data_IF_113743865484
#
_entry.id   IF_113743865484
#
_cell.length_a   1.000
_cell.length_b   1.000
_cell.length_c   1.000
_cell.angle_alpha   90.00
_cell.angle_beta   90.00
_cell.angle_gamma   90.00
#
_symmetry.space_group_name_H-M   'P 1'
#
loop_
_entity.id
_entity.type
_entity.pdbx_description
1 polymer ?
2 polymer ?
3 non-polymer ?
4 non-polymer ?
5 non-polymer ?
6 non-polymer ?
7 water ?
#
# COMPACT_ATOMS: atom_id res chain seq x y z
N UNK A 1 -19.71 -17.43 17.29
CA UNK A 1 -18.87 -16.72 16.28
C UNK A 1 -18.70 -15.24 16.63
N UNK A 2 -17.47 -14.96 17.01
CA UNK A 2 -17.04 -13.61 17.32
C UNK A 2 -15.97 -13.20 16.31
N UNK A 3 -16.01 -11.93 15.99
CA UNK A 3 -15.18 -11.39 14.89
C UNK A 3 -13.70 -11.51 15.16
N UNK A 4 -13.38 -11.53 16.44
CA UNK A 4 -11.97 -11.54 16.90
C UNK A 4 -11.33 -12.88 16.67
N UNK A 5 -12.19 -13.88 16.61
CA UNK A 5 -11.77 -15.26 16.43
C UNK A 5 -12.11 -15.78 15.05
N UNK A 6 -11.06 -16.06 14.33
CA UNK A 6 -11.15 -16.65 12.99
C UNK A 6 -11.98 -15.75 12.09
N UNK A 7 -11.88 -14.46 12.37
CA UNK A 7 -12.56 -13.44 11.56
C UNK A 7 -14.07 -13.65 11.54
N UNK A 8 -14.54 -14.38 12.53
CA UNK A 8 -15.98 -14.60 12.70
C UNK A 8 -16.58 -15.51 11.63
N UNK A 9 -15.66 -16.14 10.92
CA UNK A 9 -15.99 -17.00 9.79
C UNK A 9 -16.18 -16.25 8.48
N UNK A 10 -16.07 -14.93 8.58
CA UNK A 10 -16.26 -14.02 7.41
C UNK A 10 -15.08 -14.10 6.44
N UNK A 11 -15.40 -13.99 5.17
CA UNK A 11 -14.34 -13.93 4.14
C UNK A 11 -13.59 -12.60 4.22
N UNK A 12 -14.37 -11.56 4.43
CA UNK A 12 -13.87 -10.15 4.49
C UNK A 12 -14.16 -9.53 5.86
N UNK A 13 -15.09 -8.62 5.91
CA UNK A 13 -15.30 -7.76 7.09
C UNK A 13 -16.36 -8.34 8.02
N UNK A 14 -16.26 -8.01 9.28
CA UNK A 14 -17.11 -8.64 10.34
C UNK A 14 -17.48 -7.62 11.39
N UNK A 15 -18.74 -7.63 11.77
CA UNK A 15 -19.27 -6.78 12.85
C UNK A 15 -19.97 -7.64 13.87
N UNK A 16 -19.64 -7.37 15.13
CA UNK A 16 -20.35 -7.95 16.27
C UNK A 16 -21.58 -7.13 16.58
N UNK A 17 -22.60 -7.85 16.94
CA UNK A 17 -23.88 -7.26 17.33
C UNK A 17 -24.31 -7.78 18.68
N UNK A 18 -25.36 -7.14 19.14
CA UNK A 18 -25.97 -7.41 20.43
C UNK A 18 -26.46 -8.83 20.48
N UNK A 19 -25.85 -9.57 21.37
CA UNK A 19 -26.13 -10.98 21.57
C UNK A 19 -25.12 -11.85 20.89
N UNK A 20 -25.54 -13.08 20.64
CA UNK A 20 -24.73 -14.04 19.90
C UNK A 20 -24.87 -13.79 18.40
N UNK A 21 -24.80 -12.51 18.07
CA UNK A 21 -25.00 -12.06 16.67
C UNK A 21 -23.77 -11.46 16.00
N UNK A 22 -23.68 -11.79 14.73
CA UNK A 22 -22.56 -11.34 13.87
C UNK A 22 -23.04 -11.11 12.46
N UNK A 23 -22.52 -10.06 11.82
CA UNK A 23 -22.80 -9.85 10.40
C UNK A 23 -21.50 -9.68 9.66
N UNK A 24 -21.38 -10.44 8.59
CA UNK A 24 -20.26 -10.25 7.66
C UNK A 24 -20.64 -9.25 6.61
N UNK A 25 -19.61 -8.58 6.11
CA UNK A 25 -19.78 -7.63 5.04
C UNK A 25 -18.66 -7.78 4.02
N UNK A 26 -18.87 -7.15 2.89
CA UNK A 26 -17.91 -7.17 1.76
C UNK A 26 -17.57 -5.75 1.32
N UNK A 27 -16.38 -5.64 0.78
CA UNK A 27 -15.88 -4.39 0.19
C UNK A 27 -16.75 -4.03 -1.00
N UNK A 28 -16.79 -2.76 -1.34
CA UNK A 28 -17.38 -2.31 -2.60
C UNK A 28 -16.83 -3.15 -3.73
N UNK A 29 -17.70 -3.51 -4.67
CA UNK A 29 -17.36 -4.35 -5.79
C UNK A 29 -17.49 -5.85 -5.55
N UNK A 30 -18.05 -6.12 -4.38
CA UNK A 30 -18.39 -7.51 -3.94
C UNK A 30 -19.76 -7.54 -3.32
N UNK A 31 -20.37 -8.71 -3.36
CA UNK A 31 -21.65 -8.97 -2.67
C UNK A 31 -21.53 -10.20 -1.82
N UNK A 32 -22.30 -10.20 -0.76
CA UNK A 32 -22.33 -11.32 0.21
C UNK A 32 -23.28 -12.41 -0.27
N UNK A 33 -22.77 -13.63 -0.22
CA UNK A 33 -23.56 -14.82 -0.60
C UNK A 33 -24.52 -15.20 0.54
N UNK A 34 -25.39 -16.10 0.17
CA UNK A 34 -26.45 -16.57 1.10
C UNK A 34 -25.92 -17.36 2.27
N UNK A 35 -24.69 -17.80 2.19
CA UNK A 35 -24.00 -18.44 3.33
C UNK A 35 -23.72 -17.45 4.47
N UNK A 36 -23.85 -16.18 4.12
CA UNK A 36 -23.64 -15.09 5.07
C UNK A 36 -22.19 -14.77 5.39
N UNK A 37 -21.29 -15.40 4.66
CA UNK A 37 -19.83 -15.27 4.93
C UNK A 37 -18.96 -14.96 3.73
N UNK A 38 -19.35 -15.50 2.59
CA UNK A 38 -18.56 -15.43 1.33
C UNK A 38 -18.87 -14.17 0.55
N UNK A 39 -17.84 -13.67 -0.14
CA UNK A 39 -17.99 -12.46 -0.95
C UNK A 39 -17.63 -12.79 -2.38
N UNK A 40 -18.48 -12.36 -3.31
CA UNK A 40 -18.27 -12.62 -4.72
C UNK A 40 -18.20 -11.29 -5.52
N UNK A 41 -17.26 -11.19 -6.47
CA UNK A 41 -17.20 -9.93 -7.22
C UNK A 41 -18.47 -9.62 -7.99
N UNK A 42 -18.74 -8.33 -8.07
CA UNK A 42 -19.90 -7.79 -8.78
C UNK A 42 -19.50 -6.90 -9.96
N UNK A 43 -18.20 -6.71 -10.05
CA UNK A 43 -17.59 -5.88 -11.10
C UNK A 43 -16.43 -6.63 -11.74
N UNK A 44 -15.95 -6.06 -12.85
CA UNK A 44 -14.92 -6.70 -13.65
C UNK A 44 -13.54 -6.71 -12.94
N UNK A 45 -13.28 -5.61 -12.26
CA UNK A 45 -11.95 -5.38 -11.62
C UNK A 45 -12.10 -5.02 -10.15
N UNK A 46 -12.60 -5.99 -9.36
CA UNK A 46 -12.67 -5.80 -7.94
C UNK A 46 -11.31 -5.59 -7.29
N UNK A 47 -11.29 -4.84 -6.21
CA UNK A 47 -10.02 -4.60 -5.51
C UNK A 47 -9.40 -5.90 -5.03
N UNK A 48 -8.09 -5.91 -5.07
CA UNK A 48 -7.32 -6.98 -4.42
C UNK A 48 -7.32 -8.32 -5.12
N UNK A 49 -7.79 -8.36 -6.33
CA UNK A 49 -7.70 -9.55 -7.22
C UNK A 49 -6.84 -9.22 -8.42
N UNK A 50 -6.12 -10.23 -8.88
CA UNK A 50 -5.14 -10.08 -9.97
C UNK A 50 -5.70 -10.69 -11.23
N UNK A 51 -6.19 -9.88 -12.18
CA UNK A 51 -6.92 -10.40 -13.33
C UNK A 51 -6.23 -11.54 -14.09
N UNK A 52 -4.93 -11.40 -14.32
CA UNK A 52 -4.23 -12.40 -15.17
C UNK A 52 -4.18 -13.75 -14.47
N UNK A 53 -4.27 -13.72 -13.16
CA UNK A 53 -4.23 -14.96 -12.32
C UNK A 53 -5.63 -15.53 -12.14
N UNK A 54 -6.61 -14.64 -12.10
CA UNK A 54 -8.02 -15.02 -11.91
C UNK A 54 -8.52 -15.72 -13.17
N UNK A 55 -7.91 -15.35 -14.27
CA UNK A 55 -8.24 -15.95 -15.58
C UNK A 55 -7.40 -17.20 -15.80
N UNK A 56 -6.23 -17.12 -15.22
CA UNK A 56 -5.14 -18.11 -15.36
C UNK A 56 -4.11 -17.75 -16.42
N UNK B 1 14.29 -2.96 -4.16
CA UNK B 1 14.07 -4.25 -3.48
C UNK B 1 15.34 -5.07 -3.61
N UNK B 2 15.85 -5.48 -2.46
CA UNK B 2 17.01 -6.37 -2.36
C UNK B 2 16.56 -7.79 -2.08
N UNK B 3 17.05 -8.68 -2.93
CA UNK B 3 16.85 -10.11 -2.78
C UNK B 3 15.49 -10.65 -3.14
N UNK B 4 14.77 -9.88 -3.91
CA UNK B 4 13.47 -10.34 -4.45
C UNK B 4 13.58 -10.95 -5.82
N UNK B 5 12.49 -10.82 -6.55
CA UNK B 5 12.34 -11.29 -7.92
C UNK B 5 11.52 -10.32 -8.73
N UNK B 6 11.62 -10.43 -10.02
CA UNK B 6 10.75 -9.63 -10.91
C UNK B 6 9.30 -10.04 -10.62
N UNK B 7 8.49 -9.03 -10.41
CA UNK B 7 7.02 -9.23 -10.34
C UNK B 7 6.52 -9.43 -11.78
N UNK B 8 6.01 -10.64 -12.13
CA UNK B 8 5.57 -10.79 -13.48
C UNK B 8 4.55 -9.73 -13.85
N UNK B 9 4.71 -9.22 -15.05
CA UNK B 9 3.88 -8.10 -15.52
C UNK B 9 2.41 -8.40 -15.28
N UNK B 10 1.76 -7.48 -14.59
CA UNK B 10 0.34 -7.60 -14.30
C UNK B 10 0.03 -8.21 -12.96
N UNK B 11 1.05 -8.77 -12.31
CA UNK B 11 0.84 -9.42 -11.00
C UNK B 11 0.90 -8.51 -9.78
N UNK B 12 1.29 -7.27 -10.02
CA UNK B 12 1.32 -6.23 -9.02
C UNK B 12 0.55 -5.00 -9.52
N UNK B 13 -0.73 -5.15 -9.88
CA UNK B 13 -1.43 -4.17 -10.69
C UNK B 13 -1.82 -2.88 -9.97
N UNK B 14 -1.66 -2.91 -8.68
CA UNK B 14 -1.88 -1.74 -7.80
C UNK B 14 -0.65 -0.86 -7.61
N UNK B 15 0.52 -1.36 -8.06
CA UNK B 15 1.77 -0.59 -7.86
C UNK B 15 1.73 0.70 -8.67
N UNK B 16 2.14 1.77 -8.04
CA UNK B 16 2.27 3.10 -8.65
C UNK B 16 3.75 3.52 -8.65
N UNK B 17 4.13 4.18 -9.72
CA UNK B 17 5.43 4.87 -9.81
C UNK B 17 5.14 6.37 -9.78
N UNK B 18 5.82 7.05 -8.86
CA UNK B 18 5.76 8.52 -8.76
C UNK B 18 7.02 9.13 -9.39
N UNK B 19 6.76 10.10 -10.23
CA UNK B 19 7.82 10.86 -10.96
C UNK B 19 7.74 12.32 -10.61
N UNK B 20 8.91 12.96 -10.55
CA UNK B 20 8.98 14.44 -10.49
C UNK B 20 10.01 14.90 -11.52
N UNK B 21 9.55 15.77 -12.41
CA UNK B 21 10.32 16.18 -13.61
C UNK B 21 10.85 14.96 -14.46
N UNK B 22 10.03 13.93 -14.50
CA UNK B 22 10.32 12.68 -15.19
C UNK B 22 11.22 11.68 -14.47
N UNK B 23 11.72 12.09 -13.31
CA UNK B 23 12.64 11.29 -12.50
C UNK B 23 11.90 10.49 -11.45
N UNK B 24 12.41 9.31 -11.20
CA UNK B 24 11.82 8.41 -10.18
C UNK B 24 11.91 9.07 -8.83
N UNK B 25 10.75 9.15 -8.16
CA UNK B 25 10.66 9.72 -6.81
C UNK B 25 10.46 8.66 -5.72
N UNK B 26 9.43 7.85 -5.95
CA UNK B 26 8.89 6.93 -4.94
C UNK B 26 7.90 6.01 -5.59
N UNK B 27 7.43 5.05 -4.81
CA UNK B 27 6.30 4.21 -5.20
C UNK B 27 5.03 4.70 -4.55
N UNK B 28 3.97 3.96 -4.82
CA UNK B 28 2.63 4.21 -4.25
C UNK B 28 1.77 3.00 -4.46
N UNK B 29 0.57 3.08 -3.90
CA UNK B 29 -0.44 2.02 -4.04
C UNK B 29 -1.77 2.63 -4.44
N UNK B 30 -2.30 2.10 -5.50
CA UNK B 30 -3.67 2.50 -5.97
C UNK B 30 -4.69 1.83 -5.04
N UNK B 31 -5.61 2.63 -4.49
CA UNK B 31 -6.71 2.06 -3.64
C UNK B 31 -8.09 2.29 -4.18
N UNK B 32 -8.19 3.14 -5.18
CA UNK B 32 -9.43 3.46 -5.91
C UNK B 32 -9.02 4.10 -7.21
N UNK B 33 -9.96 4.40 -8.08
CA UNK B 33 -9.56 4.98 -9.39
C UNK B 33 -8.91 6.35 -9.36
N UNK B 34 -9.12 7.09 -8.27
CA UNK B 34 -8.49 8.42 -8.13
C UNK B 34 -7.57 8.62 -6.94
N UNK B 35 -7.38 7.58 -6.15
CA UNK B 35 -6.64 7.69 -4.88
C UNK B 35 -5.47 6.73 -4.80
N UNK B 36 -4.33 7.31 -4.44
CA UNK B 36 -3.04 6.61 -4.23
C UNK B 36 -2.52 6.88 -2.84
N UNK B 37 -2.05 5.83 -2.17
CA UNK B 37 -1.40 5.94 -0.87
C UNK B 37 0.09 5.84 -1.08
N UNK B 38 0.84 6.75 -0.50
CA UNK B 38 2.31 6.73 -0.58
C UNK B 38 2.88 7.11 0.80
N UNK B 39 4.15 7.51 0.84
CA UNK B 39 4.84 7.92 2.07
C UNK B 39 5.01 9.43 2.10
N UNK B 40 4.74 10.03 3.24
CA UNK B 40 4.87 11.48 3.40
C UNK B 40 6.26 12.00 3.04
N UNK B 41 7.28 11.23 3.41
CA UNK B 41 8.66 11.74 3.29
C UNK B 41 9.07 11.91 1.86
N UNK B 42 8.34 11.28 0.95
CA UNK B 42 8.60 11.39 -0.48
C UNK B 42 8.48 12.82 -0.97
N UNK B 43 7.80 13.63 -0.18
CA UNK B 43 7.42 14.99 -0.60
C UNK B 43 8.15 16.08 0.18
N UNK B 44 9.15 15.65 0.93
CA UNK B 44 9.87 16.60 1.85
C UNK B 44 10.55 17.73 1.09
N UNK B 45 10.94 17.46 -0.14
CA UNK B 45 11.81 18.41 -0.90
C UNK B 45 11.26 18.87 -2.20
N UNK B 46 9.96 18.70 -2.37
CA UNK B 46 9.29 19.10 -3.60
C UNK B 46 9.22 20.61 -3.69
N UNK B 47 9.69 21.10 -4.81
CA UNK B 47 9.72 22.52 -5.10
C UNK B 47 8.49 22.93 -5.89
N UNK B 48 8.37 22.29 -7.04
CA UNK B 48 7.23 22.51 -7.93
C UNK B 48 6.22 21.40 -7.85
N UNK B 49 5.17 21.69 -7.11
CA UNK B 49 4.15 20.69 -6.77
C UNK B 49 3.35 20.27 -7.97
N UNK B 50 3.54 21.01 -9.05
CA UNK B 50 2.77 20.88 -10.28
C UNK B 50 3.31 19.85 -11.24
N UNK B 51 4.48 19.36 -10.89
CA UNK B 51 5.29 18.48 -11.77
C UNK B 51 5.36 17.03 -11.29
N UNK B 52 4.41 16.70 -10.44
CA UNK B 52 4.30 15.35 -9.88
C UNK B 52 3.35 14.50 -10.70
N UNK B 53 3.83 13.34 -11.09
CA UNK B 53 3.09 12.41 -11.96
C UNK B 53 3.04 11.04 -11.32
N UNK B 54 1.87 10.42 -11.38
CA UNK B 54 1.67 9.01 -10.99
C UNK B 54 1.44 8.16 -12.22
N UNK B 55 2.15 7.05 -12.32
CA UNK B 55 2.02 6.12 -13.42
C UNK B 55 1.54 4.76 -12.87
N UNK B 56 0.46 4.31 -13.49
CA UNK B 56 -0.15 3.00 -13.23
C UNK B 56 0.12 2.10 -14.43
N UNK B 57 0.16 0.80 -14.17
CA UNK B 57 0.35 -0.19 -15.20
C UNK B 57 1.78 -0.28 -15.70
N UNK B 58 2.67 0.28 -14.93
CA UNK B 58 4.11 0.25 -15.29
C UNK B 58 4.69 -1.10 -14.94
N UNK B 59 5.73 -1.45 -15.70
CA UNK B 59 6.45 -2.71 -15.45
C UNK B 59 7.93 -2.56 -15.70
N UNK B 60 8.22 -2.36 -16.97
CA UNK B 60 9.64 -2.20 -17.45
C UNK B 60 9.84 -0.77 -17.86
N UNK B 61 10.66 -0.07 -17.09
CA UNK B 61 10.87 1.37 -17.28
C UNK B 61 11.59 1.73 -18.56
N UNK B 62 12.16 0.72 -19.19
CA UNK B 62 12.93 0.94 -20.44
C UNK B 62 12.07 1.04 -21.68
N UNK B 63 10.83 0.66 -21.54
CA UNK B 63 9.96 0.58 -22.70
C UNK B 63 8.57 1.10 -22.42
N UNK B 64 7.90 1.34 -23.51
CA UNK B 64 6.48 1.67 -23.51
C UNK B 64 5.74 0.57 -24.18
N UNK B 65 4.75 0.02 -23.49
CA UNK B 65 3.98 -1.10 -24.05
C UNK B 65 2.50 -0.84 -24.18
N UNK B 66 2.08 0.33 -23.74
CA UNK B 66 0.71 0.77 -23.92
C UNK B 66 -0.26 0.50 -22.80
N UNK B 67 0.23 -0.20 -21.81
CA UNK B 67 -0.58 -0.51 -20.59
C UNK B 67 -0.41 0.56 -19.52
N UNK B 68 0.60 1.41 -19.67
CA UNK B 68 0.86 2.50 -18.72
C UNK B 68 -0.23 3.57 -18.84
N UNK B 69 -0.56 4.14 -17.68
CA UNK B 69 -1.47 5.28 -17.58
C UNK B 69 -0.88 6.29 -16.62
N UNK B 70 -0.64 7.47 -17.14
CA UNK B 70 -0.06 8.58 -16.36
C UNK B 70 -1.11 9.59 -16.00
N UNK B 71 -1.02 10.08 -14.78
CA UNK B 71 -1.91 11.13 -14.26
C UNK B 71 -1.13 12.16 -13.48
N UNK B 72 -1.58 13.38 -13.58
CA UNK B 72 -1.10 14.43 -12.68
C UNK B 72 -1.66 14.23 -11.29
N UNK B 73 -0.83 14.53 -10.32
CA UNK B 73 -1.21 14.53 -8.90
C UNK B 73 -1.79 15.87 -8.55
N UNK B 74 -3.07 15.88 -8.22
CA UNK B 74 -3.86 17.09 -7.90
C UNK B 74 -3.77 17.51 -6.44
N UNK B 75 -3.59 16.54 -5.58
CA UNK B 75 -3.55 16.80 -4.12
C UNK B 75 -2.62 15.81 -3.46
N UNK B 76 -1.81 16.32 -2.54
CA UNK B 76 -0.96 15.49 -1.67
C UNK B 76 -1.35 15.81 -0.25
N UNK B 77 -1.94 14.85 0.43
CA UNK B 77 -2.45 15.04 1.78
C UNK B 77 -1.61 14.27 2.78
N UNK B 78 -1.15 15.03 3.76
CA UNK B 78 -0.20 14.56 4.77
C UNK B 78 -0.72 14.81 6.21
N UNK B 79 -0.59 13.83 7.12
CA UNK B 79 -1.11 14.07 8.48
C UNK B 79 -0.36 15.19 9.17
N UNK B 80 -1.11 15.92 9.97
CA UNK B 80 -0.56 17.04 10.76
C UNK B 80 0.60 16.64 11.64
N UNK B 81 0.57 15.39 12.01
CA UNK B 81 1.52 14.82 12.98
C UNK B 81 2.86 14.44 12.38
N UNK B 82 2.90 14.41 11.05
CA UNK B 82 4.16 14.10 10.33
C UNK B 82 5.10 15.30 10.37
N UNK B 83 6.33 15.00 10.74
CA UNK B 83 7.41 16.00 10.77
C UNK B 83 8.44 15.69 9.67
N UNK B 84 8.64 16.62 8.73
CA UNK B 84 9.58 16.34 7.66
C UNK B 84 10.92 15.87 8.17
N UNK B 85 11.41 14.86 7.49
CA UNK B 85 12.74 14.28 7.72
C UNK B 85 12.78 13.21 8.77
N UNK B 86 11.59 12.83 9.19
CA UNK B 86 11.43 11.75 10.18
C UNK B 86 10.58 10.61 9.66
N UNK B 87 10.32 9.67 10.55
CA UNK B 87 9.73 8.39 10.17
C UNK B 87 8.30 8.20 10.64
N UNK B 88 7.96 8.82 11.76
CA UNK B 88 6.63 8.62 12.36
C UNK B 88 5.56 9.28 11.46
N UNK B 89 4.46 8.58 11.32
CA UNK B 89 3.30 9.06 10.52
C UNK B 89 3.65 9.26 9.06
N UNK B 90 4.44 8.34 8.55
CA UNK B 90 4.94 8.43 7.18
C UNK B 90 3.96 7.89 6.17
N UNK B 91 2.99 8.73 5.89
CA UNK B 91 1.89 8.35 4.99
C UNK B 91 1.37 9.60 4.27
N UNK B 92 1.01 9.39 3.02
CA UNK B 92 0.40 10.44 2.19
C UNK B 92 -0.74 9.86 1.37
N UNK B 93 -1.78 10.65 1.19
CA UNK B 93 -2.90 10.30 0.32
C UNK B 93 -2.91 11.27 -0.85
N UNK B 94 -2.84 10.73 -2.05
CA UNK B 94 -2.73 11.46 -3.29
C UNK B 94 -3.98 11.33 -4.10
N UNK B 95 -4.51 12.48 -4.51
CA UNK B 95 -5.66 12.53 -5.41
C UNK B 95 -5.17 12.78 -6.82
N UNK B 96 -5.55 11.91 -7.75
CA UNK B 96 -5.20 12.07 -9.16
C UNK B 96 -6.13 13.09 -9.82
N UNK B 97 -5.62 13.75 -10.84
CA UNK B 97 -6.37 14.80 -11.57
C UNK B 97 -7.55 14.22 -12.34
N UNK B 98 -7.40 13.00 -12.76
CA UNK B 98 -8.39 12.24 -13.52
C UNK B 98 -8.29 10.78 -13.10
N UNK B 99 -9.41 10.04 -13.02
CA UNK B 99 -9.28 8.63 -12.66
C UNK B 99 -8.44 7.85 -13.65
N UNK B 100 -7.75 6.83 -13.13
CA UNK B 100 -7.23 5.79 -14.03
C UNK B 100 -8.39 4.89 -14.44
N UNK B 101 -8.17 4.19 -15.54
CA UNK B 101 -9.13 3.22 -16.09
C UNK B 101 -8.67 1.87 -15.63
N UNK B 102 -9.55 1.13 -14.97
CA UNK B 102 -9.17 -0.19 -14.52
C UNK B 102 -9.11 -1.12 -15.72
N UNK B 103 -8.09 -1.93 -15.68
CA UNK B 103 -7.72 -2.89 -16.75
C UNK B 103 -7.07 -4.11 -16.12
N UNK B 104 -6.69 -5.08 -16.97
CA UNK B 104 -5.99 -6.24 -16.47
C UNK B 104 -4.67 -5.84 -15.74
N UNK B 105 -4.17 -4.68 -16.10
CA UNK B 105 -2.87 -4.20 -15.61
C UNK B 105 -2.94 -3.08 -14.59
N UNK B 106 -4.16 -2.63 -14.33
CA UNK B 106 -4.39 -1.51 -13.38
C UNK B 106 -5.62 -1.85 -12.53
N UNK B 107 -5.35 -2.16 -11.29
CA UNK B 107 -6.38 -2.63 -10.34
C UNK B 107 -6.03 -2.12 -8.93
N UNK B 108 -7.01 -1.59 -8.17
CA UNK B 108 -6.72 -1.13 -6.82
C UNK B 108 -6.50 -2.28 -5.84
N UNK B 109 -5.69 -2.02 -4.85
CA UNK B 109 -5.54 -2.88 -3.67
C UNK B 109 -6.61 -2.49 -2.69
N UNK B 110 -7.20 -3.47 -2.00
CA UNK B 110 -8.27 -3.13 -1.06
C UNK B 110 -7.72 -2.46 0.18
N UNK B 111 -8.29 -1.33 0.53
CA UNK B 111 -8.03 -0.70 1.81
C UNK B 111 -8.97 -1.35 2.82
N UNK B 112 -8.42 -2.10 3.77
CA UNK B 112 -9.30 -2.88 4.66
C UNK B 112 -9.94 -2.03 5.72
N UNK B 113 -11.02 -2.56 6.30
CA UNK B 113 -11.53 -2.00 7.58
C UNK B 113 -10.51 -2.15 8.70
N UNK B 114 -10.52 -1.19 9.60
CA UNK B 114 -9.56 -1.17 10.72
C UNK B 114 -9.64 -2.43 11.55
N UNK B 115 -10.85 -2.82 11.92
CA UNK B 115 -11.04 -4.03 12.74
C UNK B 115 -10.46 -5.28 12.11
N UNK B 116 -10.80 -5.45 10.86
CA UNK B 116 -10.33 -6.59 10.08
C UNK B 116 -8.79 -6.62 10.01
N UNK B 117 -8.27 -5.44 9.78
CA UNK B 117 -6.81 -5.32 9.62
C UNK B 117 -6.06 -5.65 10.91
N UNK B 118 -6.62 -5.18 12.02
CA UNK B 118 -6.03 -5.36 13.36
C UNK B 118 -6.21 -6.78 13.90
N UNK B 119 -7.38 -7.31 13.66
CA UNK B 119 -7.82 -8.61 14.23
C UNK B 119 -7.32 -9.80 13.43
N UNK B 120 -7.18 -9.58 12.14
CA UNK B 120 -6.93 -10.66 11.20
C UNK B 120 -5.68 -10.49 10.37
N UNK B 121 -5.65 -9.41 9.62
CA UNK B 121 -4.49 -9.22 8.71
C UNK B 121 -3.15 -9.09 9.42
N UNK B 122 -3.18 -8.53 10.61
CA UNK B 122 -1.95 -8.25 11.36
C UNK B 122 -1.26 -9.53 11.77
N UNK B 123 -2.01 -10.62 11.67
CA UNK B 123 -1.49 -11.95 12.07
C UNK B 123 -1.14 -12.88 10.94
N UNK B 124 -1.31 -12.39 9.72
CA UNK B 124 -0.84 -13.11 8.54
C UNK B 124 0.66 -12.87 8.49
N UNK B 125 1.43 -13.94 8.44
CA UNK B 125 2.88 -13.80 8.65
C UNK B 125 3.59 -13.05 7.53
N UNK B 126 3.34 -13.52 6.33
CA UNK B 126 4.08 -13.04 5.14
C UNK B 126 3.19 -12.14 4.32
N UNK B 127 3.85 -11.13 3.78
CA UNK B 127 3.24 -10.14 2.87
C UNK B 127 4.25 -9.71 1.81
N UNK B 128 3.75 -9.16 0.74
CA UNK B 128 4.59 -8.72 -0.40
C UNK B 128 4.87 -7.25 -0.36
N UNK B 129 6.10 -6.92 -0.65
CA UNK B 129 6.56 -5.52 -0.85
C UNK B 129 7.20 -5.43 -2.20
N UNK B 130 6.97 -4.31 -2.88
CA UNK B 130 7.35 -4.15 -4.27
C UNK B 130 7.83 -2.75 -4.60
N UNK B 131 8.61 -2.67 -5.65
CA UNK B 131 9.10 -1.37 -6.16
C UNK B 131 10.24 -1.48 -7.15
N UNK B 132 10.59 -0.32 -7.65
CA UNK B 132 11.69 -0.13 -8.61
C UNK B 132 12.91 0.48 -7.92
N UNK B 133 13.01 0.28 -6.63
CA UNK B 133 14.15 0.81 -5.85
C UNK B 133 15.45 0.04 -6.09
N UNK B 134 16.41 0.43 -5.30
CA UNK B 134 17.78 -0.16 -5.37
C UNK B 134 17.74 -1.65 -5.15
N UNK B 135 18.51 -2.34 -5.98
CA UNK B 135 18.63 -3.81 -5.95
C UNK B 135 19.63 -4.29 -4.92
N UNK B 136 20.41 -3.34 -4.51
CA UNK B 136 21.52 -3.52 -3.53
C UNK B 136 21.71 -2.24 -2.75
N UNK B 137 22.18 -2.35 -1.54
CA UNK B 137 22.64 -1.16 -0.81
C UNK B 137 23.74 -0.50 -1.65
N UNK B 138 23.59 0.79 -1.86
CA UNK B 138 24.57 1.58 -2.65
C UNK B 138 24.65 1.11 -4.09
N UNK B 139 23.57 0.52 -4.57
CA UNK B 139 23.45 0.00 -5.93
C UNK B 139 22.43 0.70 -6.80
N UNK B 140 22.44 0.32 -8.06
CA UNK B 140 21.48 0.84 -9.08
C UNK B 140 20.05 0.39 -8.79
N UNK B 141 19.13 1.22 -9.22
CA UNK B 141 17.68 0.88 -9.15
C UNK B 141 17.29 -0.09 -10.23
N UNK B 142 16.14 -0.70 -10.01
CA UNK B 142 15.63 -1.70 -10.94
C UNK B 142 14.90 -1.11 -12.11
N UNK B 143 15.05 -1.76 -13.26
CA UNK B 143 14.31 -1.37 -14.49
C UNK B 143 12.96 -2.11 -14.62
N UNK B 144 12.90 -3.29 -14.04
CA UNK B 144 11.65 -4.07 -13.95
C UNK B 144 11.17 -4.08 -12.51
N UNK B 145 9.85 -4.05 -12.36
CA UNK B 145 9.25 -4.06 -11.01
C UNK B 145 9.63 -5.33 -10.27
N UNK B 146 10.08 -5.14 -9.05
CA UNK B 146 10.54 -6.23 -8.16
C UNK B 146 9.58 -6.41 -7.00
N UNK B 147 9.54 -7.64 -6.51
CA UNK B 147 8.67 -8.01 -5.40
C UNK B 147 9.37 -8.97 -4.46
N UNK B 148 9.00 -8.87 -3.20
CA UNK B 148 9.67 -9.59 -2.11
C UNK B 148 8.68 -10.02 -1.05
N UNK B 149 8.74 -11.27 -0.64
CA UNK B 149 7.91 -11.79 0.47
C UNK B 149 8.65 -11.57 1.77
N UNK B 150 8.05 -10.84 2.69
CA UNK B 150 8.64 -10.52 4.00
C UNK B 150 7.72 -10.92 5.16
N UNK B 151 8.32 -11.42 6.25
CA UNK B 151 7.55 -11.76 7.43
C UNK B 151 7.50 -10.61 8.39
N UNK B 152 6.35 -10.46 9.01
CA UNK B 152 6.04 -9.40 9.97
C UNK B 152 6.41 -9.84 11.37
N UNK B 153 6.95 -8.90 12.09
CA UNK B 153 7.35 -9.10 13.50
C UNK B 153 6.46 -8.29 14.41
N UNK B 154 6.12 -8.87 15.54
CA UNK B 154 5.54 -8.05 16.64
C UNK B 154 6.63 -7.12 17.12
N UNK B 155 6.24 -5.92 17.50
CA UNK B 155 7.22 -4.86 17.77
C UNK B 155 8.17 -5.23 18.90
N UNK B 156 7.64 -5.95 19.86
CA UNK B 156 8.47 -6.44 21.00
C UNK B 156 9.60 -7.30 20.47
N UNK B 157 9.22 -8.13 19.52
CA UNK B 157 10.15 -9.10 18.90
C UNK B 157 11.16 -8.41 18.03
N UNK B 158 10.70 -7.35 17.38
CA UNK B 158 11.56 -6.56 16.48
C UNK B 158 12.70 -5.94 17.26
N UNK B 159 12.33 -5.39 18.39
CA UNK B 159 13.28 -4.66 19.25
C UNK B 159 14.35 -5.61 19.77
N UNK B 160 13.89 -6.78 20.14
CA UNK B 160 14.74 -7.83 20.72
C UNK B 160 15.70 -8.40 19.69
N UNK B 161 15.13 -8.71 18.54
CA UNK B 161 15.84 -9.42 17.47
C UNK B 161 16.79 -8.51 16.72
N UNK B 162 16.70 -7.24 17.06
CA UNK B 162 17.50 -6.17 16.43
C UNK B 162 18.83 -5.95 17.10
N UNK B 163 19.85 -6.11 16.28
CA UNK B 163 21.24 -5.97 16.70
C UNK B 163 21.73 -4.54 16.51
N UNK B 170 13.66 3.36 16.81
CA UNK B 170 12.45 3.62 17.57
C UNK B 170 11.21 3.35 16.76
N UNK B 171 10.54 2.33 17.21
CA UNK B 171 9.37 1.78 16.55
C UNK B 171 8.13 2.14 17.35
N UNK B 172 7.33 3.00 16.74
CA UNK B 172 6.11 3.49 17.36
C UNK B 172 4.93 2.63 16.95
N UNK B 173 3.80 2.96 17.55
CA UNK B 173 2.54 2.22 17.31
C UNK B 173 2.02 2.47 15.91
N UNK B 174 2.66 3.40 15.23
CA UNK B 174 2.29 3.81 13.86
C UNK B 174 3.14 3.15 12.80
N UNK B 175 3.95 2.23 13.30
CA UNK B 175 4.89 1.44 12.47
C UNK B 175 4.84 -0.03 12.80
N UNK B 176 5.41 -0.80 11.89
CA UNK B 176 5.77 -2.20 12.16
C UNK B 176 7.01 -2.61 11.40
N UNK B 177 7.67 -3.64 11.94
CA UNK B 177 8.86 -4.23 11.31
C UNK B 177 8.51 -5.45 10.51
N UNK B 178 9.20 -5.60 9.40
CA UNK B 178 9.08 -6.80 8.59
C UNK B 178 10.34 -7.01 7.78
N UNK B 179 10.66 -8.27 7.57
CA UNK B 179 11.81 -8.60 6.76
C UNK B 179 12.74 -9.55 7.48
N UNK B 180 14.02 -9.28 7.26
CA UNK B 180 15.12 -10.18 7.65
C UNK B 180 16.29 -9.39 8.20
N UNK B 181 16.96 -10.01 9.16
CA UNK B 181 18.07 -9.35 9.87
C UNK B 181 19.45 -9.75 9.35
N UNK B 182 19.45 -10.54 8.30
CA UNK B 182 20.72 -11.16 7.80
C UNK B 182 21.35 -10.47 6.60
N UNK B 183 20.76 -9.35 6.25
CA UNK B 183 21.26 -8.48 5.17
C UNK B 183 21.01 -8.94 3.76
N UNK B 184 20.11 -9.90 3.60
CA UNK B 184 19.85 -10.52 2.30
C UNK B 184 18.65 -9.99 1.52
N UNK B 185 17.72 -9.47 2.28
CA UNK B 185 16.38 -9.16 1.74
C UNK B 185 15.73 -7.99 2.44
N UNK B 186 15.33 -7.00 1.65
CA UNK B 186 14.75 -5.76 2.20
C UNK B 186 14.17 -4.89 1.09
N UNK B 187 13.37 -3.92 1.50
CA UNK B 187 13.01 -2.79 0.62
C UNK B 187 14.09 -1.74 0.82
N UNK B 188 14.22 -0.86 -0.14
CA UNK B 188 15.38 0.05 -0.22
C UNK B 188 14.97 1.41 -0.79
N UNK B 189 15.93 2.34 -0.82
CA UNK B 189 15.68 3.64 -1.43
C UNK B 189 15.19 3.43 -2.85
N UNK B 190 14.15 4.15 -3.16
CA UNK B 190 13.45 4.08 -4.43
C UNK B 190 12.15 3.31 -4.30
N UNK B 191 12.04 2.55 -3.23
CA UNK B 191 10.80 1.75 -2.95
C UNK B 191 9.83 2.46 -2.05
N UNK B 192 10.28 3.48 -1.33
CA UNK B 192 9.40 4.14 -0.34
C UNK B 192 8.10 4.56 -0.96
N UNK B 193 7.05 4.41 -0.18
CA UNK B 193 5.69 4.72 -0.63
C UNK B 193 4.91 3.56 -1.21
N UNK B 194 5.66 2.50 -1.57
CA UNK B 194 5.09 1.32 -2.18
C UNK B 194 4.32 0.47 -1.18
N UNK B 195 3.60 -0.50 -1.72
CA UNK B 195 2.76 -1.36 -0.91
C UNK B 195 3.48 -2.47 -0.18
N UNK B 196 2.95 -2.70 1.00
CA UNK B 196 3.09 -3.96 1.78
C UNK B 196 1.66 -4.53 1.79
N UNK B 197 1.51 -5.58 1.01
CA UNK B 197 0.20 -6.18 0.62
C UNK B 197 0.08 -7.56 1.23
N UNK B 198 -1.09 -7.79 1.81
CA UNK B 198 -1.34 -8.99 2.61
C UNK B 198 -2.52 -9.76 2.06
N UNK B 199 -2.32 -11.05 1.83
CA UNK B 199 -3.35 -11.93 1.28
C UNK B 199 -4.18 -12.57 2.38
N UNK B 200 -5.49 -12.53 2.19
CA UNK B 200 -6.40 -13.27 3.06
C UNK B 200 -7.61 -13.77 2.28
N UNK B 201 -7.73 -15.09 2.31
CA UNK B 201 -8.87 -15.78 1.69
C UNK B 201 -9.22 -15.27 0.30
N UNK B 202 -8.17 -15.13 -0.52
CA UNK B 202 -8.30 -14.95 -1.95
C UNK B 202 -8.23 -13.53 -2.45
N UNK B 203 -8.01 -12.63 -1.50
CA UNK B 203 -7.97 -11.17 -1.78
C UNK B 203 -6.81 -10.53 -1.08
N UNK B 204 -6.27 -9.50 -1.73
CA UNK B 204 -5.13 -8.74 -1.20
C UNK B 204 -5.53 -7.39 -0.65
N UNK B 205 -4.87 -7.00 0.44
CA UNK B 205 -5.18 -5.81 1.22
C UNK B 205 -3.93 -4.99 1.53
N UNK B 206 -4.13 -3.69 1.66
CA UNK B 206 -3.02 -2.79 2.05
C UNK B 206 -2.84 -2.77 3.56
N UNK B 207 -1.70 -3.28 4.01
CA UNK B 207 -1.33 -3.27 5.43
C UNK B 207 -0.17 -2.39 5.82
N UNK B 208 0.70 -2.10 4.86
CA UNK B 208 1.84 -1.23 5.17
C UNK B 208 2.28 -0.40 3.97
N UNK B 209 3.06 0.61 4.30
CA UNK B 209 3.72 1.48 3.32
C UNK B 209 5.21 1.40 3.60
N UNK B 210 5.99 1.15 2.56
CA UNK B 210 7.47 1.18 2.68
C UNK B 210 7.87 2.57 3.16
N UNK B 211 8.50 2.63 4.31
CA UNK B 211 8.90 3.92 4.89
C UNK B 211 10.39 4.13 4.68
N UNK B 212 11.10 4.44 5.72
CA UNK B 212 12.57 4.59 5.59
C UNK B 212 13.25 4.59 6.93
N UNK B 213 14.56 4.69 6.78
CA UNK B 213 15.54 4.73 7.85
C UNK B 213 16.83 4.11 7.28
N UNK B 215 20.36 2.85 5.25
CA UNK B 215 20.28 1.51 5.85
C UNK B 215 19.33 0.59 5.13
N UNK B 216 19.87 -0.02 4.09
CA UNK B 216 19.13 -0.96 3.27
C UNK B 216 19.77 -2.34 3.34
N UNK B 217 18.97 -3.31 3.72
CA UNK B 217 19.45 -4.69 3.93
C UNK B 217 20.66 -4.73 4.86
N UNK B 218 20.56 -3.90 5.87
CA UNK B 218 21.62 -3.81 6.90
C UNK B 218 21.52 -4.95 7.89
N UNK B 219 22.62 -5.67 8.05
CA UNK B 219 22.66 -6.77 9.02
C UNK B 219 22.27 -6.25 10.41
N UNK B 220 21.40 -7.00 11.04
CA UNK B 220 20.92 -6.72 12.40
C UNK B 220 19.68 -5.85 12.48
N UNK B 221 19.20 -5.47 11.32
CA UNK B 221 18.01 -4.59 11.23
C UNK B 221 16.97 -5.09 10.26
N UNK B 222 15.75 -4.71 10.58
CA UNK B 222 14.57 -5.03 9.78
C UNK B 222 14.05 -3.80 9.09
N UNK B 223 13.27 -4.04 8.06
CA UNK B 223 12.55 -2.96 7.36
C UNK B 223 11.45 -2.41 8.23
N UNK B 224 11.24 -1.11 8.08
CA UNK B 224 10.16 -0.37 8.80
C UNK B 224 9.10 0.12 7.84
N UNK B 225 7.87 -0.19 8.24
CA UNK B 225 6.68 0.09 7.45
C UNK B 225 5.68 0.88 8.25
N UNK B 226 5.01 1.80 7.58
CA UNK B 226 3.90 2.53 8.19
C UNK B 226 2.72 1.59 8.36
N UNK B 227 2.16 1.62 9.57
CA UNK B 227 1.06 0.72 9.99
C UNK B 227 -0.26 1.32 9.56
N UNK B 228 -0.68 0.88 8.38
CA UNK B 228 -1.82 1.51 7.67
C UNK B 228 -3.11 1.43 8.47
N UNK B 229 -3.22 0.42 9.29
CA UNK B 229 -4.44 0.25 10.10
C UNK B 229 -4.78 1.43 10.98
N UNK B 230 -3.76 2.18 11.36
CA UNK B 230 -3.90 3.34 12.24
C UNK B 230 -4.53 4.53 11.53
N UNK B 231 -4.54 4.43 10.20
CA UNK B 231 -4.91 5.54 9.30
C UNK B 231 -6.17 5.31 8.49
N UNK B 232 -6.83 4.17 8.69
CA UNK B 232 -7.98 3.83 7.83
C UNK B 232 -9.06 4.89 7.90
N UNK B 233 -9.43 5.26 9.10
CA UNK B 233 -10.49 6.25 9.32
C UNK B 233 -10.11 7.62 8.77
N UNK B 234 -8.86 7.96 8.93
CA UNK B 234 -8.30 9.22 8.43
C UNK B 234 -8.38 9.29 6.90
N UNK B 235 -7.99 8.19 6.28
CA UNK B 235 -8.03 8.06 4.82
C UNK B 235 -9.44 8.10 4.28
N UNK B 236 -10.31 7.36 4.94
CA UNK B 236 -11.70 7.26 4.48
C UNK B 236 -12.40 8.60 4.53
N UNK B 237 -12.14 9.34 5.59
CA UNK B 237 -12.75 10.68 5.73
C UNK B 237 -12.27 11.61 4.63
N UNK B 238 -10.97 11.58 4.37
CA UNK B 238 -10.41 12.43 3.32
C UNK B 238 -10.93 12.08 1.93
N UNK B 239 -11.17 10.81 1.69
CA UNK B 239 -11.66 10.38 0.35
C UNK B 239 -13.10 10.83 0.10
N UNK B 240 -13.76 11.21 1.16
CA UNK B 240 -15.16 11.72 1.09
C UNK B 240 -15.20 13.22 1.03
N UNK B 241 -14.04 13.84 1.07
CA UNK B 241 -13.94 15.32 1.14
C UNK B 241 -13.72 15.93 -0.22
N UNK B 242 -14.17 17.17 -0.41
CA UNK B 242 -13.89 17.90 -1.65
C UNK B 242 -12.45 18.37 -1.73
N UNK B 243 -11.88 18.40 -2.95
CA UNK B 243 -10.54 18.95 -3.14
C UNK B 243 -10.47 20.42 -2.77
N UNK B 244 -9.27 20.81 -2.37
CA UNK B 244 -8.94 22.20 -2.00
C UNK B 244 -7.84 22.73 -2.90
N UNK B 245 -7.88 24.03 -3.24
CA UNK B 245 -6.84 24.62 -4.06
C UNK B 245 -5.51 24.47 -3.37
N UNK B 246 -4.51 24.31 -4.19
CA UNK B 246 -3.14 24.12 -3.74
C UNK B 246 -2.91 22.63 -3.48
N UNK B 247 -1.83 22.15 -4.04
CA UNK B 247 -1.58 20.70 -4.07
C UNK B 247 -1.40 20.09 -2.68
N UNK B 248 -0.49 20.65 -1.91
CA UNK B 248 -0.23 20.14 -0.55
C UNK B 248 -1.31 20.56 0.40
N UNK B 249 -1.83 19.57 1.11
CA UNK B 249 -2.79 19.75 2.21
C UNK B 249 -2.33 18.98 3.43
N UNK B 250 -2.17 19.68 4.52
CA UNK B 250 -1.95 19.06 5.80
C UNK B 250 -3.28 18.95 6.49
N UNK B 251 -3.61 17.73 6.86
CA UNK B 251 -4.91 17.38 7.46
C UNK B 251 -4.74 16.87 8.87
N UNK B 252 -5.60 17.31 9.81
CA UNK B 252 -5.48 16.86 11.17
C UNK B 252 -5.50 15.35 11.30
N UNK B 253 -4.59 14.91 12.15
CA UNK B 253 -4.56 13.53 12.60
C UNK B 253 -4.52 13.49 14.12
N UNK B 254 -5.39 12.67 14.75
CA UNK B 254 -6.32 11.75 14.13
C UNK B 254 -7.49 12.40 13.39
#
# INVERSE_FOLDING_TARGET
LICVNENGGCEQYCSDHTGTKRSCRCHEGYSLLADGVSCTPTVEYPCGKIPILEKRNASKPQGR
IVGGKVCPKGECPWQVLLLVNGAQLCGGTLINTIWVVSAAHCFDKIKNWRNLIAVLGEHDLSEHDGDEQSRRVAQVIIPSTYVPGTTNHDIALLRLHQPVVLTDHVVPLCLPERTFSERTLAFVRFSLVSGWGQLLDRGATALELMVLNVPRLMTQDCLQQSRKVGDSPNITEYMFCAGYSDGSKDSCKGDSGGPHATHYRGTWYLTGIVSWGQGCATVGHFGVYTRVSQYIEWLQKLMRSEPRPGVLLRAPFP
#
